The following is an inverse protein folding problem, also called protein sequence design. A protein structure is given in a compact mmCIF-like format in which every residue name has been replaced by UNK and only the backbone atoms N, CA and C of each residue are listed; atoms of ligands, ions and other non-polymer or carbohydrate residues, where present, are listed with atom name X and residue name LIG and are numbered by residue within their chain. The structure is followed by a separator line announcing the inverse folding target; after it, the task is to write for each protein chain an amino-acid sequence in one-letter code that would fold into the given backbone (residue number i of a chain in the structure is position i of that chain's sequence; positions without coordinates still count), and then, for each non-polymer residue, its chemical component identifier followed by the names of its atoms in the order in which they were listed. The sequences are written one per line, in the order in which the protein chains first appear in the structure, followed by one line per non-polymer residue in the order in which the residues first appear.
data_IF_037374345902
#
_entry.id   IF_037374345902
#
_cell.length_a   1.000
_cell.length_b   1.000
_cell.length_c   1.000
_cell.angle_alpha   90.00
_cell.angle_beta   90.00
_cell.angle_gamma   90.00
#
_symmetry.space_group_name_H-M   'P 1'
#
loop_
_entity.id
_entity.type
_entity.pdbx_description
1 polymer ?
#
# COMPACT_ATOMS: atom_id res chain seq x y z
N UNK A 1 3.54 11.37 -43.50
CA UNK A 1 3.74 10.55 -41.89
C UNK A 1 3.02 8.89 -42.26
N UNK A 2 4.48 8.26 -41.91
CA UNK A 2 4.20 6.48 -42.25
C UNK A 2 3.40 6.36 -41.02
N UNK A 3 2.02 5.71 -41.88
CA UNK A 3 0.86 4.69 -41.22
C UNK A 3 1.81 3.98 -39.99
N UNK A 4 1.28 5.04 -38.63
CA UNK A 4 1.24 3.87 -37.30
C UNK A 4 -0.25 2.92 -37.25
N UNK A 5 0.86 1.69 -37.64
CA UNK A 5 -0.33 0.31 -37.18
C UNK A 5 -1.38 0.53 -36.03
N UNK A 6 -2.63 0.44 -35.99
CA UNK A 6 -3.88 0.96 -34.68
C UNK A 6 -3.21 -1.06 -34.72
N UNK A 7 -2.34 -1.31 -33.95
CA UNK A 7 -2.55 -2.51 -33.22
C UNK A 7 -2.75 -2.57 -31.79
N UNK A 8 -3.50 -3.45 -31.46
CA UNK A 8 -3.89 -4.10 -30.12
C UNK A 8 -2.22 -4.33 -29.41
N UNK A 9 -1.50 -3.50 -28.39
CA UNK A 9 -0.53 -3.57 -27.77
C UNK A 9 -0.28 -3.31 -27.10
N UNK A 10 0.60 -3.03 -25.33
CA UNK A 10 1.21 -2.34 -25.09
C UNK A 10 0.80 -0.33 -25.01
N UNK A 11 1.81 -0.12 -25.62
CA UNK A 11 1.56 0.97 -26.66
C UNK A 11 1.11 1.07 -27.27
N UNK A 12 -0.30 1.96 -27.22
CA UNK A 12 -1.58 2.44 -28.12
C UNK A 12 -0.88 4.02 -28.21
N UNK A 13 -0.93 4.26 -29.58
CA UNK A 13 -0.72 6.02 -29.81
C UNK A 13 -1.58 6.93 -28.71
N UNK A 14 -3.07 6.62 -28.67
CA UNK A 14 -3.71 7.44 -27.85
C UNK A 14 -3.48 7.28 -26.22
N UNK A 15 -2.56 6.11 -26.17
CA UNK A 15 -1.76 6.32 -24.78
C UNK A 15 -0.59 6.82 -24.58
N UNK A 16 0.06 6.81 -25.23
CA UNK A 16 1.33 7.86 -25.44
C UNK A 16 1.30 9.29 -25.44
N UNK A 17 -0.18 9.68 -26.55
CA UNK A 17 -0.15 11.18 -26.21
C UNK A 17 -0.89 11.33 -25.48
N UNK A 18 -1.85 10.88 -24.50
CA UNK A 18 -2.30 10.91 -22.87
C UNK A 18 -0.97 11.07 -21.80
N UNK A 19 0.20 10.28 -22.13
CA UNK A 19 0.95 10.24 -21.30
C UNK A 19 2.13 11.80 -21.40
N UNK A 20 2.33 11.91 -22.82
CA UNK A 20 2.98 13.32 -23.23
C UNK A 20 2.04 14.29 -22.39
N UNK A 21 0.78 14.35 -22.84
CA UNK A 21 0.16 15.50 -22.21
C UNK A 21 0.23 15.74 -21.04
N UNK A 22 -0.15 14.38 -19.76
CA UNK A 22 0.18 14.20 -18.62
C UNK A 22 1.74 15.09 -18.27
N UNK A 23 2.58 14.87 -19.07
CA UNK A 23 3.80 15.30 -18.86
C UNK A 23 4.22 16.56 -18.71
N UNK A 24 3.18 17.55 -20.13
CA UNK A 24 3.32 18.81 -20.41
C UNK A 24 2.52 19.22 -19.44
N UNK A 25 1.73 18.73 -18.42
CA UNK A 25 0.82 19.40 -17.33
C UNK A 25 1.55 18.98 -15.76
N UNK A 26 1.79 18.39 -15.51
CA UNK A 26 2.71 17.76 -14.11
C UNK A 26 4.14 17.81 -13.90
N UNK A 27 4.91 17.75 -15.58
CA UNK A 27 6.25 17.82 -15.36
C UNK A 27 6.68 16.04 -14.81
N UNK A 28 5.90 15.74 -14.44
CA UNK A 28 5.93 14.28 -13.98
C UNK A 28 5.71 12.90 -14.94
N UNK A 29 6.89 11.96 -14.89
CA UNK A 29 6.83 10.80 -15.43
C UNK A 29 6.15 9.82 -14.84
N UNK A 30 5.46 10.08 -13.32
CA UNK A 30 5.45 8.54 -12.07
C UNK A 30 4.36 8.49 -12.58
N UNK A 31 4.15 6.83 -12.39
CA UNK A 31 2.63 6.67 -12.88
C UNK A 31 1.27 7.25 -11.28
N UNK A 32 0.24 7.56 -11.58
CA UNK A 32 -0.46 7.99 -10.73
C UNK A 32 -0.75 7.18 -9.84
N UNK A 33 -0.57 7.01 -8.38
CA UNK A 33 -1.79 6.03 -7.76
C UNK A 33 -3.40 5.54 -7.96
N UNK A 34 -3.56 4.60 -8.28
CA UNK A 34 -4.71 3.95 -8.99
C UNK A 34 -5.80 5.10 -8.30
N UNK A 35 -6.61 5.34 -9.17
CA UNK A 35 -7.69 6.39 -8.41
C UNK A 35 -8.54 4.86 -7.40
N UNK A 36 -9.40 4.94 -6.60
CA UNK A 36 -9.80 4.01 -5.96
C UNK A 36 -9.63 4.04 -4.46
N UNK A 37 -10.58 2.82 -3.83
CA UNK A 37 -9.77 3.30 -2.13
C UNK A 37 -8.65 3.65 -1.88
N UNK A 38 -8.41 4.20 -0.70
CA UNK A 38 -6.34 4.07 -0.88
C UNK A 38 -6.17 3.11 -0.21
N UNK A 39 -5.05 2.65 -0.62
CA UNK A 39 -4.67 0.98 0.13
C UNK A 39 -4.39 1.75 1.60
N UNK A 40 -4.63 1.02 2.62
CA UNK A 40 -4.12 1.06 3.92
C UNK A 40 -2.76 1.00 3.91
N UNK A 41 -3.16 2.59 4.42
CA UNK A 41 -1.78 4.14 4.03
C UNK A 41 -0.95 3.47 4.46
N UNK A 42 -0.01 3.75 4.51
CA UNK A 42 1.78 3.36 4.04
C UNK A 42 1.92 3.75 6.02
N UNK A 43 0.88 5.25 5.59
CA UNK A 43 0.97 5.89 7.35
C UNK A 43 0.90 5.30 8.52
N UNK A 44 -0.63 4.46 8.05
CA UNK A 44 -0.81 3.26 9.43
C UNK A 44 -0.01 1.98 9.56
N UNK A 45 0.17 1.93 8.31
CA UNK A 45 1.48 0.61 8.40
C UNK A 45 2.51 1.09 9.61
N UNK A 46 3.30 2.13 8.89
CA UNK A 46 4.20 2.08 10.08
C UNK A 46 3.71 2.43 11.55
N UNK A 47 3.03 2.79 11.96
CA UNK A 47 2.34 2.86 13.21
C UNK A 47 2.12 1.71 13.94
N UNK A 48 1.21 0.86 12.98
CA UNK A 48 1.59 -0.76 13.34
C UNK A 48 1.89 -1.58 13.68
N UNK A 49 3.53 -1.06 12.77
CA UNK A 49 4.64 -2.04 12.84
C UNK A 49 5.75 -1.53 14.15
N UNK A 50 5.52 -0.33 14.59
CA UNK A 50 6.26 0.23 15.28
C UNK A 50 5.32 -0.21 17.44
N UNK A 51 3.90 -0.22 16.62
CA UNK A 51 3.34 -0.53 17.92
C UNK A 51 3.23 -1.76 18.54
N UNK A 52 3.98 -2.71 16.95
CA UNK A 52 3.94 -4.25 17.22
C UNK A 52 4.96 -4.66 18.02
N UNK A 53 6.38 -4.07 17.67
CA UNK A 53 7.61 -3.75 17.91
C UNK A 53 7.55 -3.93 19.44
N UNK A 54 7.00 -2.31 20.28
CA UNK A 54 6.63 -2.13 21.41
C UNK A 54 6.00 -2.81 22.16
N UNK A 55 5.41 -4.07 21.57
CA UNK A 55 4.07 -4.80 22.38
C UNK A 55 5.14 -6.32 22.60
N UNK A 56 5.80 -6.42 21.32
CA UNK A 56 7.18 -7.70 21.20
C UNK A 56 8.29 -7.10 22.45
N UNK A 57 8.73 -5.77 22.69
CA UNK A 57 9.69 -5.77 23.86
C UNK A 57 9.34 -5.92 24.97
N UNK A 58 7.71 -5.33 25.00
CA UNK A 58 7.12 -5.26 26.85
C UNK A 58 6.57 -6.65 27.49
N UNK A 59 6.58 -7.48 26.39
CA UNK A 59 5.84 -8.95 26.49
C UNK A 59 6.65 -9.96 27.04
N UNK A 60 6.97 -10.28 28.24
CA UNK A 60 7.78 -11.27 28.74
C UNK A 60 7.79 -12.51 28.32
N UNK A 61 6.86 -12.89 27.69
CA UNK A 61 6.13 -14.36 27.11
C UNK A 61 6.49 -13.86 25.59
N UNK A 62 6.90 -13.43 25.10
CA UNK A 62 6.99 -12.96 23.68
C UNK A 62 6.13 -13.32 22.60
N UNK A 63 4.94 -12.96 23.23
CA UNK A 63 3.86 -13.07 22.28
C UNK A 63 2.85 -11.66 22.56
N UNK A 64 3.21 -11.02 21.00
CA UNK A 64 2.63 -10.00 20.69
C UNK A 64 0.89 -9.57 20.40
N UNK A 65 -0.38 -9.06 20.58
CA UNK A 65 -1.39 -9.44 20.18
C UNK A 65 -1.57 -8.19 19.23
N UNK A 66 -2.49 -8.82 17.83
CA UNK A 66 -3.10 -8.27 16.96
C UNK A 66 -4.09 -7.09 17.47
N UNK A 67 -4.60 -8.41 18.31
CA UNK A 67 -5.85 -7.01 19.01
C UNK A 67 -6.30 -5.58 20.39
N UNK A 68 -4.45 -6.59 21.16
CA UNK A 68 -3.90 -5.50 21.57
C UNK A 68 -3.07 -3.60 21.07
N UNK A 69 -2.98 -4.07 19.81
CA UNK A 69 -2.40 -3.13 19.09
C UNK A 69 -3.50 -2.43 18.69
N UNK A 70 -4.79 -3.24 18.51
CA UNK A 70 -6.39 -2.53 17.82
C UNK A 70 -6.50 -1.22 18.80
N UNK A 71 -6.45 -1.95 19.93
CA UNK A 71 -6.99 -1.21 21.47
C UNK A 71 -6.16 0.26 21.28
N UNK A 72 -4.78 0.08 21.44
CA UNK A 72 -3.74 1.12 21.40
C UNK A 72 -4.20 2.24 20.06
N UNK A 73 -3.94 1.78 19.05
CA UNK A 73 -4.22 2.61 18.10
C UNK A 73 -5.56 2.75 17.50
N UNK A 74 -6.78 2.33 18.58
CA UNK A 74 -7.92 2.70 18.37
C UNK A 74 -8.50 2.16 16.44
N UNK A 75 -8.01 0.99 16.30
CA UNK A 75 -7.70 0.52 14.88
C UNK A 75 -8.71 -0.80 15.21
N UNK A 76 -9.90 -1.38 14.40
CA UNK A 76 -10.67 -2.72 14.04
C UNK A 76 -9.17 -3.57 14.05
N UNK A 77 -9.73 -4.52 14.48
CA UNK A 77 -8.69 -5.89 14.42
C UNK A 77 -8.76 -6.57 13.19
N UNK A 78 -9.22 -5.83 11.89
CA UNK A 78 -9.15 -7.02 11.06
C UNK A 78 -8.49 -6.05 10.10
N UNK A 79 -8.34 -4.52 10.33
CA UNK A 79 -7.81 -3.91 10.04
C UNK A 79 -5.71 -3.90 10.23
N UNK A 80 -5.59 -4.31 11.33
CA UNK A 80 -4.39 -4.91 12.17
C UNK A 80 -3.98 -5.84 11.72
N UNK A 81 -4.72 -6.62 11.22
CA UNK A 81 -4.79 -8.30 10.46
C UNK A 81 -4.43 -8.22 9.00
N UNK A 82 -5.05 -6.89 8.36
CA UNK A 82 -4.79 -7.19 7.12
C UNK A 82 -3.21 -5.94 6.96
N UNK A 83 -3.13 -5.40 7.59
CA UNK A 83 -1.51 -4.39 7.56
C UNK A 83 -0.80 -5.37 8.10
N UNK A 84 -0.73 -6.70 8.85
CA UNK A 84 0.38 -6.88 9.38
C UNK A 84 0.78 -8.40 7.92
N UNK A 85 -0.36 -9.03 7.47
CA UNK A 85 -0.58 -9.93 6.55
C UNK A 85 0.14 -9.20 5.24
N UNK A 86 -0.75 -8.09 4.88
CA UNK A 86 -0.63 -7.69 3.53
C UNK A 86 0.38 -6.43 2.95
N UNK A 87 1.25 -5.72 4.44
CA UNK A 87 2.00 -4.77 4.25
C UNK A 87 3.38 -5.64 4.97
N UNK A 88 3.38 -5.99 6.20
CA UNK A 88 4.31 -6.65 7.27
C UNK A 88 4.76 -8.03 6.68
N UNK A 89 3.93 -8.60 6.19
CA UNK A 89 4.32 -9.75 6.24
C UNK A 89 4.44 -10.76 7.50
N UNK A 90 3.10 -10.66 8.39
CA UNK A 90 3.62 -10.83 9.83
C UNK A 90 2.24 -11.64 9.46
N UNK A 91 2.54 -12.96 10.29
CA UNK A 91 0.98 -13.76 10.56
C UNK A 91 0.83 -13.97 12.18
N UNK A 92 -0.55 -12.51 11.97
CA UNK A 92 -0.88 -12.68 13.30
C UNK A 92 -1.50 -14.34 14.43
N UNK A 93 -1.15 -15.26 13.78
CA UNK A 93 -1.19 -16.88 14.43
C UNK A 93 0.00 -16.97 14.47
N UNK A 94 1.09 -16.59 14.06
CA UNK A 94 2.51 -16.64 14.72
C UNK A 94 3.28 -15.97 15.64
N UNK A 95 2.12 -15.00 16.52
CA UNK A 95 2.17 -13.47 17.11
C UNK A 95 1.44 -14.37 18.41
#
# INVERSE_FOLDING_TARGET
MKNVKTGKGPLILAGLIKLVQRFEETGLFEDRFRSGRPSLSHTRSTCVAAEMETLESDSAAGTSSAREAGRRLGLPPSSIRNILHGVLNQYPYKL
#
